data_IF_279012562824
#
_entry.id   IF_279012562824
#
_cell.length_a   1.000
_cell.length_b   1.000
_cell.length_c   1.000
_cell.angle_alpha   90.00
_cell.angle_beta   90.00
_cell.angle_gamma   90.00
#
_symmetry.space_group_name_H-M   'P 1'
#
loop_
_entity.id
_entity.type
_entity.pdbx_description
1 polymer ?
#
# COMPACT_ATOMS: atom_id res chain seq x y z
N UNK A 1 -15.03 11.94 2.52
CA UNK A 1 -15.31 10.68 2.85
C UNK A 1 -14.03 9.57 3.03
N UNK A 2 -13.63 9.60 4.36
CA UNK A 2 -11.91 8.87 4.12
C UNK A 2 -11.68 7.39 3.76
N UNK A 3 -11.27 7.17 3.01
CA UNK A 3 -10.69 6.05 2.97
C UNK A 3 -11.06 4.75 3.89
N UNK A 4 -10.94 4.78 5.23
CA UNK A 4 -11.75 4.23 6.39
C UNK A 4 -12.61 4.43 6.44
N UNK A 5 -13.65 4.82 6.03
CA UNK A 5 -15.50 5.12 6.18
C UNK A 5 -15.76 3.81 5.32
N UNK A 6 -14.92 3.62 4.55
CA UNK A 6 -15.70 2.92 3.21
C UNK A 6 -15.07 1.00 3.94
N UNK A 7 -14.24 0.97 4.52
CA UNK A 7 -14.05 -0.40 4.81
C UNK A 7 -14.82 -0.57 5.89
N UNK A 8 -14.66 0.21 7.24
CA UNK A 8 -15.78 0.07 7.89
C UNK A 8 -17.08 -0.41 8.22
N UNK A 9 -17.97 -0.08 6.42
CA UNK A 9 -19.11 0.15 6.38
C UNK A 9 -19.55 -1.05 5.07
N UNK A 10 -18.33 -1.57 4.60
CA UNK A 10 -17.95 -2.94 4.23
C UNK A 10 -17.96 -4.13 5.13
N UNK A 11 -17.14 -4.03 6.11
CA UNK A 11 -16.82 -4.82 7.26
C UNK A 11 -18.20 -5.35 7.89
N UNK A 12 -18.75 -3.94 8.47
CA UNK A 12 -20.20 -4.39 9.08
C UNK A 12 -21.09 -5.31 8.10
N UNK A 13 -21.60 -4.44 6.55
CA UNK A 13 -22.01 -4.87 5.98
C UNK A 13 -21.48 -6.73 5.94
N UNK A 14 -20.20 -7.00 5.72
CA UNK A 14 -20.17 -8.42 5.95
C UNK A 14 -20.60 -9.20 7.08
N UNK A 15 -20.32 -8.75 8.50
CA UNK A 15 -20.60 -9.26 9.31
C UNK A 15 -21.96 -9.84 9.37
N UNK A 16 -22.69 -8.60 9.17
CA UNK A 16 -24.23 -8.91 9.75
C UNK A 16 -24.76 -9.96 8.30
N UNK A 17 -24.19 -10.16 7.42
CA UNK A 17 -24.49 -11.14 6.67
C UNK A 17 -24.06 -12.33 6.83
N UNK A 18 -22.90 -12.73 7.52
CA UNK A 18 -22.31 -13.50 8.35
C UNK A 18 -22.99 -14.03 9.38
N UNK A 19 -23.52 -13.24 9.88
CA UNK A 19 -24.38 -13.40 11.35
C UNK A 19 -25.73 -14.59 11.06
N UNK A 20 -26.08 -13.85 9.94
CA UNK A 20 -27.52 -14.24 9.29
C UNK A 20 -27.16 -15.55 8.45
N UNK A 21 -26.40 -15.67 8.09
CA UNK A 21 -25.72 -17.43 7.59
C UNK A 21 -24.88 -17.82 8.36
N UNK A 22 -24.84 -17.60 9.69
CA UNK A 22 -24.47 -18.17 10.88
C UNK A 22 -25.92 -18.92 11.30
N UNK A 23 -27.15 -18.80 11.21
CA UNK A 23 -28.57 -18.80 11.36
C UNK A 23 -29.32 -19.87 10.79
N UNK A 24 -28.27 -20.13 9.49
CA UNK A 24 -28.92 -20.62 7.96
C UNK A 24 -28.19 -22.39 8.69
N UNK A 25 -29.11 -23.22 7.73
CA UNK A 25 -28.94 -25.09 7.81
C UNK A 25 -27.41 -25.11 7.73
N UNK A 26 -26.62 -26.09 8.52
CA UNK A 26 -25.30 -26.17 8.25
C UNK A 26 -24.82 -26.50 7.01
N UNK A 27 -25.90 -27.21 5.98
CA UNK A 27 -25.53 -26.92 4.55
C UNK A 27 -25.23 -26.20 3.88
N UNK A 28 -26.07 -24.80 4.23
CA UNK A 28 -26.10 -23.36 3.71
C UNK A 28 -24.64 -22.90 4.37
N UNK A 29 -24.32 -23.04 5.47
CA UNK A 29 -23.09 -22.29 6.06
C UNK A 29 -22.14 -22.72 5.36
N UNK A 30 -22.13 -24.29 4.81
CA UNK A 30 -20.64 -24.68 4.18
C UNK A 30 -20.74 -24.02 2.87
N UNK A 31 -21.67 -23.86 1.98
CA UNK A 31 -21.86 -22.95 0.35
C UNK A 31 -21.42 -21.56 0.76
N UNK A 32 -22.35 -20.90 1.97
CA UNK A 32 -21.38 -19.65 1.98
C UNK A 32 -19.66 -19.48 2.51
N UNK A 33 -19.30 -20.26 3.30
CA UNK A 33 -18.11 -20.41 3.75
C UNK A 33 -17.27 -20.75 2.24
N UNK A 34 -17.73 -21.23 1.19
CA UNK A 34 -16.66 -21.78 0.38
C UNK A 34 -16.93 -20.72 -0.62
N UNK A 35 -17.96 -19.69 -0.70
CA UNK A 35 -17.97 -18.76 -1.61
C UNK A 35 -17.51 -17.28 -1.29
N UNK A 36 -17.17 -17.39 0.07
CA UNK A 36 -16.30 -16.17 0.89
C UNK A 36 -14.88 -16.11 0.52
N UNK A 37 -14.48 -17.78 0.76
CA UNK A 37 -13.10 -18.12 0.74
C UNK A 37 -12.83 -18.22 -0.95
N UNK A 38 -13.37 -18.39 -1.89
CA UNK A 38 -13.53 -18.04 -3.46
C UNK A 38 -13.41 -16.49 -3.74
N UNK A 39 -14.43 -16.00 -2.93
CA UNK A 39 -14.26 -14.36 -3.19
C UNK A 39 -12.63 -13.43 -2.32
N UNK A 40 -12.36 -14.23 -1.34
CA UNK A 40 -11.33 -13.55 -0.92
C UNK A 40 -10.06 -13.77 -1.69
N UNK A 41 -9.62 -14.89 -2.57
CA UNK A 41 -8.70 -15.31 -3.21
C UNK A 41 -9.02 -14.78 -4.42
N UNK A 42 -10.00 -13.74 -4.91
CA UNK A 42 -10.09 -13.04 -6.08
C UNK A 42 -9.58 -11.57 -6.07
N UNK A 43 -9.74 -11.26 -4.60
CA UNK A 43 -9.51 -10.21 -3.99
C UNK A 43 -7.58 -9.18 -3.63
N UNK A 44 -6.68 -10.27 -4.23
CA UNK A 44 -5.39 -10.36 -4.60
C UNK A 44 -5.02 -9.59 -2.92
N UNK A 45 -5.81 -10.58 -1.78
CA UNK A 45 -5.23 -9.54 -0.40
C UNK A 45 -3.67 -10.46 -0.06
N UNK A 46 -3.12 -8.98 0.19
CA UNK A 46 -2.06 -9.16 0.85
C UNK A 46 -2.21 -9.16 2.17
N UNK A 47 -1.28 -9.84 2.79
CA UNK A 47 -1.19 -9.94 4.56
C UNK A 47 -0.73 -8.77 5.36
N UNK A 48 -1.50 -8.50 6.26
CA UNK A 48 -0.81 -7.18 6.85
C UNK A 48 0.39 -7.18 7.05
N UNK A 49 1.33 -8.25 7.36
CA UNK A 49 2.68 -8.05 7.50
C UNK A 49 3.26 -7.56 6.14
N UNK A 50 2.80 -8.59 5.09
CA UNK A 50 3.16 -8.38 3.55
C UNK A 50 3.02 -6.36 3.38
N UNK A 51 1.84 -6.17 3.92
CA UNK A 51 1.82 -4.77 3.92
C UNK A 51 2.71 -3.73 4.30
N UNK A 52 3.06 -4.38 5.81
CA UNK A 52 3.89 -3.24 6.61
C UNK A 52 5.40 -3.20 6.01
N UNK A 53 5.89 -4.78 5.44
CA UNK A 53 6.93 -4.90 4.73
C UNK A 53 7.30 -3.63 3.60
N UNK A 54 5.81 -3.44 2.45
CA UNK A 54 5.90 -2.67 1.49
C UNK A 54 6.11 -1.27 2.09
N UNK A 55 5.73 -1.31 2.68
CA UNK A 55 5.63 0.09 3.58
C UNK A 55 6.81 0.90 4.11
N UNK A 56 7.69 0.35 4.49
CA UNK A 56 9.29 0.48 5.16
C UNK A 56 9.95 0.13 4.03
N UNK A 57 9.58 -0.79 3.06
CA UNK A 57 10.51 -0.36 1.38
C UNK A 57 10.71 1.03 0.80
N UNK A 58 9.02 1.16 0.57
CA UNK A 58 8.79 2.32 0.09
C UNK A 58 9.16 3.95 1.05
N UNK A 59 9.58 3.47 2.40
CA UNK A 59 9.82 4.66 3.23
C UNK A 59 11.42 5.42 2.76
N UNK A 60 11.85 3.83 3.04
CA UNK A 60 13.37 3.32 2.99
C UNK A 60 13.77 4.16 1.30
N UNK A 61 13.07 3.77 0.49
CA UNK A 61 13.37 4.26 -1.11
C UNK A 61 12.88 5.83 -1.01
N UNK A 62 11.98 6.54 -0.58
CA UNK A 62 11.88 7.60 -0.59
C UNK A 62 12.96 8.26 0.29
N UNK A 63 13.47 7.95 1.17
CA UNK A 63 14.59 8.45 1.88
C UNK A 63 15.94 8.33 1.18
N UNK A 64 15.79 6.86 0.73
CA UNK A 64 17.22 6.99 -0.24
C UNK A 64 17.29 8.14 -1.62
N UNK A 65 16.08 8.30 -2.13
CA UNK A 65 15.82 9.36 -3.41
C UNK A 65 16.26 11.05 -3.29
N UNK A 66 15.43 11.10 -2.05
CA UNK A 66 15.82 12.61 -1.25
C UNK A 66 17.27 12.85 -1.11
N UNK A 67 17.80 11.53 -0.40
CA UNK A 67 19.42 11.98 -0.42
C UNK A 67 20.21 11.85 -2.06
N UNK A 68 19.78 11.36 -2.94
CA UNK A 68 20.28 10.79 -3.63
C UNK A 68 20.09 12.14 -4.56
N UNK A 69 18.65 13.22 -4.73
CA UNK A 69 18.60 13.99 -5.12
C UNK A 69 19.49 15.59 -4.78
N UNK A 70 19.96 15.33 -3.15
CA UNK A 70 20.59 16.21 -2.73
C UNK A 70 21.96 15.86 -3.09
N UNK A 71 22.90 15.20 -3.20
CA UNK A 71 24.09 14.94 -4.24
C UNK A 71 23.94 15.44 -5.26
N UNK A 72 22.96 15.53 -6.32
CA UNK A 72 22.62 15.69 -7.35
C UNK A 72 22.91 17.03 -7.56
N UNK A 73 21.99 17.88 -6.57
CA UNK A 73 22.41 19.25 -6.33
C UNK A 73 23.60 19.77 -6.11
N UNK A 74 23.98 19.15 -4.98
CA UNK A 74 25.35 19.75 -4.86
C UNK A 74 26.91 19.57 -5.87
N UNK A 75 26.38 17.87 -6.56
CA UNK A 75 27.67 17.89 -7.35
C UNK A 75 27.35 19.14 -9.00
N UNK A 76 26.07 19.71 -9.14
CA UNK A 76 25.59 20.55 -10.36
C UNK A 76 25.99 21.72 -9.66
N UNK A 77 26.28 22.32 -8.66
CA UNK A 77 26.41 23.72 -8.09
C UNK A 77 27.67 23.63 -8.13
N UNK A 78 28.41 22.61 -8.08
CA UNK A 78 30.12 22.26 -7.88
C UNK A 78 30.61 22.61 -9.59
N UNK A 79 29.71 21.35 -10.00
CA UNK A 79 30.47 21.76 -11.42
C UNK A 79 30.05 23.05 -12.40
N UNK A 80 28.75 24.08 -11.93
CA UNK A 80 28.42 25.10 -12.23
C UNK A 80 29.76 26.38 -11.73
N UNK A 81 30.04 25.90 -10.73
CA UNK A 81 31.33 26.93 -9.58
C UNK A 81 32.44 26.85 -10.62
N UNK A 82 32.85 25.53 -10.83
CA UNK A 82 34.33 25.34 -11.90
C UNK A 82 34.17 25.87 -13.23
N UNK A 83 32.46 25.90 -14.06
CA UNK A 83 32.57 26.46 -15.57
C UNK A 83 33.05 27.70 -15.09
N UNK A 84 31.93 28.67 -14.31
CA UNK A 84 32.41 29.99 -14.31
C UNK A 84 33.91 30.53 -13.40
N UNK A 85 34.30 29.57 -13.43
CA UNK A 85 35.81 29.92 -12.74
C UNK A 85 37.12 29.66 -14.24
N UNK A 86 36.64 29.28 -15.32
CA UNK A 86 37.71 29.24 -16.08
C UNK A 86 37.76 31.07 -16.96
N UNK A 87 38.52 31.53 -17.35
CA UNK A 87 38.57 32.45 -17.68
C UNK A 87 38.54 32.54 -19.54
N UNK A 88 38.26 33.92 -19.81
CA UNK A 88 37.94 33.88 -21.31
C UNK A 88 39.26 33.95 -21.97
N UNK A 89 39.76 33.48 -23.22
CA UNK A 89 41.29 33.36 -23.48
C UNK A 89 41.28 34.09 -24.24
#
# INVERSE_FOLDING_TARGET
>A
MTPQDRISRLAQQIGDRLQNASQAPEDIQKGVQQVVRGAFDRLELVSREDFDILMDVLQRTRARVEALERQVASLEATVEAASAAQPPP
#
